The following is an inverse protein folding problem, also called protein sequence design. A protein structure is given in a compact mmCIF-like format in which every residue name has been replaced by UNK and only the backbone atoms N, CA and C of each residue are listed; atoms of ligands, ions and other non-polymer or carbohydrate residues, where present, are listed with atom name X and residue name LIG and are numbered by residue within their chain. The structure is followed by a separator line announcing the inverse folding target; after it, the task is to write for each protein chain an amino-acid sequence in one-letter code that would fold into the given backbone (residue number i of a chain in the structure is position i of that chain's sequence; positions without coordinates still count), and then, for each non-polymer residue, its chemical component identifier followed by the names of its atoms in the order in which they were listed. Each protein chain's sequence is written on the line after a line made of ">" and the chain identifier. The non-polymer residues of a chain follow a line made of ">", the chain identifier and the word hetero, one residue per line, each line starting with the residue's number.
data_IF_722261575122
#
_entry.id   IF_722261575122
#
_cell.length_a   1.000
_cell.length_b   1.000
_cell.length_c   1.000
_cell.angle_alpha   90.00
_cell.angle_beta   90.00
_cell.angle_gamma   90.00
#
_symmetry.space_group_name_H-M   'P 1'
#
loop_
_entity.id
_entity.type
_entity.pdbx_description
1 polymer ?
#
# COMPACT_ATOMS: atom_id res chain seq x y z
N UNK A 1 32.81 -15.05 14.58
CA UNK A 1 31.41 -15.45 13.70
C UNK A 1 30.32 -14.52 14.51
N UNK A 2 30.08 -13.29 13.64
CA UNK A 2 29.05 -12.52 13.58
C UNK A 2 27.98 -12.93 13.35
N UNK A 3 26.62 -13.39 14.19
CA UNK A 3 25.78 -13.91 14.03
C UNK A 3 24.77 -12.55 12.95
N UNK A 4 24.73 -12.47 12.04
CA UNK A 4 23.91 -12.25 11.30
C UNK A 4 22.29 -12.12 11.78
N UNK A 5 21.61 -11.47 12.28
CA UNK A 5 20.29 -11.06 12.43
C UNK A 5 19.66 -11.05 11.49
N UNK A 6 19.28 -12.19 11.26
CA UNK A 6 17.92 -11.62 9.97
C UNK A 6 17.07 -10.93 10.22
N UNK A 7 17.39 -9.92 10.31
CA UNK A 7 16.28 -8.66 10.65
C UNK A 7 15.12 -9.37 9.36
N UNK A 8 13.79 -10.01 9.64
CA UNK A 8 12.60 -10.00 9.63
C UNK A 8 11.94 -8.67 9.10
N UNK A 9 11.62 -8.25 7.75
CA UNK A 9 11.03 -7.24 8.01
C UNK A 9 9.39 -7.01 8.76
N UNK A 10 9.45 -6.11 9.65
CA UNK A 10 7.85 -6.08 10.41
C UNK A 10 6.74 -6.63 9.77
N UNK A 11 5.81 -7.50 9.59
CA UNK A 11 4.84 -8.01 9.41
C UNK A 11 3.21 -7.16 9.82
N UNK A 12 2.31 -7.35 9.17
CA UNK A 12 1.16 -6.93 9.16
C UNK A 12 -0.11 -7.77 9.05
N UNK A 13 -1.03 -8.48 9.34
CA UNK A 13 -2.30 -9.14 9.01
C UNK A 13 -3.22 -8.33 8.50
N UNK A 14 -4.16 -8.30 7.12
CA UNK A 14 -4.70 -7.53 6.60
C UNK A 14 -5.56 -8.56 6.22
N UNK A 15 -7.19 -8.10 6.16
CA UNK A 15 -7.80 -9.16 5.31
C UNK A 15 -8.45 -8.50 4.25
N UNK A 16 -8.05 -9.35 3.02
CA UNK A 16 -8.24 -8.67 1.67
C UNK A 16 -9.99 -8.68 1.18
N UNK A 17 -10.15 -7.87 0.21
CA UNK A 17 -11.11 -7.77 -0.13
C UNK A 17 -11.89 -9.07 -0.37
N UNK A 18 -11.39 -9.74 -0.59
CA UNK A 18 -11.88 -11.26 -0.84
C UNK A 18 -12.02 -12.41 0.51
N UNK A 19 -11.80 -11.56 1.39
CA UNK A 19 -12.31 -11.39 2.87
C UNK A 19 -11.27 -12.54 3.31
N UNK A 20 -10.20 -13.19 3.07
CA UNK A 20 -8.69 -14.12 3.05
C UNK A 20 -7.84 -13.03 4.13
N UNK A 21 -7.46 -13.52 4.89
CA UNK A 21 -5.93 -13.26 5.72
C UNK A 21 -4.80 -13.09 5.17
N UNK A 22 -4.58 -12.20 4.32
CA UNK A 22 -3.04 -11.83 4.01
C UNK A 22 -2.26 -11.70 5.02
N UNK A 23 -0.62 -11.34 4.96
CA UNK A 23 0.46 -10.97 5.50
C UNK A 23 1.10 -9.99 4.61
N UNK A 24 1.50 -8.91 5.23
CA UNK A 24 2.12 -8.14 4.41
C UNK A 24 3.33 -7.66 5.10
N UNK A 25 4.23 -7.54 4.61
CA UNK A 25 5.82 -6.87 4.73
C UNK A 25 5.49 -5.52 5.03
N UNK A 26 6.10 -4.89 5.86
CA UNK A 26 6.07 -3.69 5.74
C UNK A 26 7.16 -2.69 4.77
N UNK A 27 8.12 -3.94 4.33
CA UNK A 27 9.16 -3.31 3.35
C UNK A 27 8.52 -3.11 2.02
N UNK A 28 7.86 -1.92 1.71
CA UNK A 28 7.80 -1.36 0.43
C UNK A 28 8.82 -0.71 -0.76
N UNK A 29 10.06 -0.91 -0.04
CA UNK A 29 11.15 -0.02 -0.95
C UNK A 29 11.13 -0.41 -2.29
N UNK A 30 10.58 -1.99 -2.50
CA UNK A 30 10.59 -1.92 -4.18
C UNK A 30 9.77 -1.08 -4.92
N UNK A 31 8.61 -0.74 -4.78
CA UNK A 31 7.80 0.43 -4.96
C UNK A 31 8.03 1.48 -4.48
N UNK A 32 8.82 1.66 -4.04
CA UNK A 32 9.34 3.47 -3.44
C UNK A 32 8.40 4.26 -2.74
N UNK A 33 7.22 3.33 -2.10
CA UNK A 33 6.68 4.01 -1.21
C UNK A 33 6.82 3.37 0.08
N UNK A 34 5.84 4.10 1.32
CA UNK A 34 6.01 3.83 2.61
C UNK A 34 5.27 3.43 3.15
N UNK A 35 5.00 1.97 3.57
CA UNK A 35 3.71 1.59 4.60
C UNK A 35 2.75 2.98 5.34
N UNK A 36 1.06 3.41 5.43
CA UNK A 36 0.87 4.29 5.57
C UNK A 36 0.75 5.21 4.74
N UNK A 37 1.37 5.36 4.10
CA UNK A 37 1.47 6.27 2.88
C UNK A 37 0.09 6.50 2.06
N UNK A 38 -0.77 7.75 2.05
CA UNK A 38 -1.73 7.89 1.41
C UNK A 38 -1.27 8.53 -0.29
N UNK A 39 -1.99 8.06 -1.11
CA UNK A 39 -1.56 8.27 -2.67
C UNK A 39 -2.70 8.24 -3.44
N UNK A 40 -2.99 9.09 -4.66
CA UNK A 40 -4.12 9.61 -5.05
C UNK A 40 -4.03 8.73 -7.03
N UNK A 41 -5.25 8.19 -6.78
CA UNK A 41 -5.40 7.54 -8.01
C UNK A 41 -5.27 8.54 -9.20
N UNK A 42 -4.48 9.07 -10.22
CA UNK A 42 -4.65 10.47 -11.38
C UNK A 42 -4.98 10.06 -12.42
N UNK A 43 -5.22 8.56 -12.74
CA UNK A 43 -5.19 7.47 -14.05
C UNK A 43 -5.91 6.52 -13.68
N UNK A 44 -6.82 5.76 -14.68
CA UNK A 44 -7.14 4.33 -14.43
C UNK A 44 -8.76 4.63 -14.03
N UNK A 45 -9.21 3.01 -13.57
CA UNK A 45 -11.27 3.33 -13.09
C UNK A 45 -11.39 3.36 -11.87
N UNK A 46 -9.63 3.95 -11.17
CA UNK A 46 -9.72 4.16 -10.05
C UNK A 46 -9.48 5.84 -9.48
N UNK A 47 -9.94 6.70 -11.11
CA UNK A 47 -9.29 7.69 -10.53
C UNK A 47 -10.18 8.73 -10.02
N UNK A 48 -9.44 9.82 -9.17
CA UNK A 48 -10.48 10.26 -7.85
C UNK A 48 -10.79 9.65 -6.65
N UNK A 49 -10.14 8.42 -6.82
CA UNK A 49 -10.30 7.84 -5.76
C UNK A 49 -8.67 7.92 -4.94
N UNK A 50 -8.47 7.67 -3.36
CA UNK A 50 -6.95 7.30 -2.30
C UNK A 50 -7.10 6.09 -1.85
N UNK A 51 -5.78 5.99 -2.41
CA UNK A 51 -5.00 4.45 -1.74
C UNK A 51 -4.00 4.74 -0.55
N UNK A 52 -4.23 3.89 0.46
CA UNK A 52 -3.63 3.63 1.69
C UNK A 52 -2.58 2.81 1.60
N UNK A 53 -1.55 2.62 1.39
CA UNK A 53 -0.11 1.67 1.06
C UNK A 53 -0.12 1.09 2.56
N UNK A 54 -0.10 -0.08 2.52
CA UNK A 54 -0.55 -1.10 3.42
C UNK A 54 0.45 -2.25 3.63
N UNK A 55 1.32 -2.15 2.29
CA UNK A 55 2.57 -3.20 2.41
C UNK A 55 2.73 -4.16 1.52
N UNK A 56 3.52 -5.15 1.40
CA UNK A 56 3.91 -6.16 -0.13
C UNK A 56 3.67 -7.72 0.80
N UNK A 57 3.06 -8.65 -0.42
CA UNK A 57 3.29 -9.79 -0.05
C UNK A 57 3.27 -10.42 -1.82
N UNK A 58 3.96 -11.83 -1.89
CA UNK A 58 3.93 -12.56 -3.18
C UNK A 58 4.61 -11.53 -4.00
N UNK A 59 5.26 -10.26 -3.74
CA UNK A 59 6.09 -9.24 -5.03
C UNK A 59 4.67 -8.51 -5.27
N UNK A 60 3.32 -8.32 -4.84
CA UNK A 60 2.53 -7.41 -5.16
C UNK A 60 2.57 -6.27 -4.06
N UNK A 61 1.65 -5.03 -4.15
CA UNK A 61 1.95 -3.77 -3.64
C UNK A 61 0.36 -3.98 -3.41
N UNK A 62 -0.31 -3.98 -1.92
CA UNK A 62 -1.37 -4.05 -1.12
C UNK A 62 -1.59 -2.90 -0.84
N UNK A 63 -2.76 -2.61 -0.71
CA UNK A 63 -3.36 -1.03 -0.48
C UNK A 63 -4.90 -1.23 -0.13
N UNK A 64 -5.42 -0.24 0.69
CA UNK A 64 -7.42 0.33 1.03
C UNK A 64 -7.58 1.02 0.24
N UNK A 65 -8.42 1.04 -0.39
CA UNK A 65 -9.21 1.96 -1.25
C UNK A 65 -10.03 3.15 -0.63
N UNK A 66 -10.10 4.18 -1.12
CA UNK A 66 -11.16 5.64 -0.11
C UNK A 66 -11.50 6.26 -1.31
N UNK A 67 -12.61 6.98 -0.97
CA UNK A 67 -13.37 8.13 -1.52
C UNK A 67 -12.32 9.35 -1.96
N UNK A 68 -11.45 9.23 -0.28
CA UNK A 68 -10.86 10.65 0.21
C UNK A 68 -9.76 10.44 1.13
N UNK A 69 -8.63 11.58 0.93
CA UNK A 69 -7.79 11.29 1.88
C UNK A 69 -8.22 11.09 3.30
N UNK A 70 -9.19 12.18 3.63
CA UNK A 70 -9.41 12.31 4.97
C UNK A 70 -9.72 10.72 4.99
N UNK A 71 -11.05 10.19 4.45
CA UNK A 71 -10.91 9.30 4.80
C UNK A 71 -10.05 8.07 4.69
N UNK A 72 -9.33 7.72 3.93
CA UNK A 72 -7.99 7.25 4.67
C UNK A 72 -6.39 7.53 5.71
N UNK A 73 -7.42 8.64 6.48
CA UNK A 73 -6.32 9.32 7.31
C UNK A 73 -6.75 8.77 8.56
N UNK A 74 -8.18 8.43 8.46
CA UNK A 74 -9.05 7.97 9.94
C UNK A 74 -8.04 6.46 10.35
N UNK A 75 -8.14 6.26 11.80
CA UNK A 75 -7.30 5.30 12.45
C UNK A 75 -8.64 4.06 11.69
N UNK A 76 -9.60 4.13 11.39
CA UNK A 76 -10.29 3.01 11.02
C UNK A 76 -10.18 2.50 9.77
N UNK A 77 -9.24 3.28 8.86
CA UNK A 77 -8.96 2.63 7.89
C UNK A 77 -7.97 1.72 7.96
N UNK A 78 -7.41 1.70 8.79
CA UNK A 78 -6.42 0.30 9.37
C UNK A 78 -7.01 -0.95 9.14
N UNK A 79 -8.61 -0.91 9.44
CA UNK A 79 -9.24 -1.89 9.26
C UNK A 79 -10.27 -2.25 8.31
N UNK A 80 -9.75 -1.46 6.84
CA UNK A 80 -10.95 -1.61 5.44
C UNK A 80 -9.73 -2.67 4.96
N UNK A 81 -10.30 -3.59 3.96
CA UNK A 81 -10.36 -4.88 3.21
C UNK A 81 -9.01 -4.32 2.13
N UNK A 82 -7.92 -4.61 1.84
CA UNK A 82 -6.96 -4.36 1.14
C UNK A 82 -7.15 -5.21 -0.38
N UNK A 83 -6.71 -4.68 -1.38
CA UNK A 83 -6.76 -5.25 -2.60
C UNK A 83 -5.32 -4.76 -2.81
N UNK A 84 -4.52 -5.82 -4.05
CA UNK A 84 -3.53 -5.99 -4.29
C UNK A 84 -3.33 -5.55 -5.84
N UNK A 85 -2.12 -4.82 -6.49
CA UNK A 85 -1.96 -4.61 -7.68
C UNK A 85 -0.62 -5.30 -8.16
N UNK A 86 -0.05 -5.63 -9.08
CA UNK A 86 1.12 -6.79 -10.18
C UNK A 86 1.52 -5.31 -10.85
N UNK A 87 2.82 -4.71 -9.96
CA UNK A 87 3.82 -4.06 -11.29
C UNK A 87 5.04 -4.04 -10.39
N UNK A 88 6.22 -4.53 -11.45
CA UNK A 88 7.33 -3.99 -11.42
C UNK A 88 7.66 -2.86 -10.59
N UNK A 89 7.84 -1.80 -10.14
CA UNK A 89 8.07 -1.36 -9.56
C UNK A 89 7.48 0.51 -9.60
N UNK A 90 7.85 1.16 -8.55
CA UNK A 90 7.50 3.02 -8.70
C UNK A 90 6.73 3.57 -10.12
N UNK A 91 7.87 3.79 -10.97
CA UNK A 91 7.25 4.00 -12.42
C UNK A 91 6.38 3.49 -13.30
N UNK A 92 6.04 1.86 -12.82
CA UNK A 92 5.01 1.50 -13.62
C UNK A 92 3.55 1.53 -12.66
N UNK A 93 3.50 2.17 -11.40
CA UNK A 93 2.43 2.25 -10.56
C UNK A 93 2.20 3.39 -11.14
N UNK A 94 3.05 4.58 -11.50
CA UNK A 94 2.75 6.25 -11.59
C UNK A 94 2.05 6.03 -13.03
N UNK A 95 2.59 5.55 -14.45
CA UNK A 95 2.24 5.00 -15.73
C UNK A 95 1.27 4.92 -15.58
N UNK A 96 0.69 3.33 -14.90
CA UNK A 96 -0.47 2.77 -15.03
C UNK A 96 -1.86 3.14 -14.35
N UNK A 97 -1.07 4.11 -13.09
CA UNK A 97 -2.44 4.03 -12.49
C UNK A 97 -2.45 5.58 -11.75
N UNK A 98 -1.10 6.20 -12.27
CA UNK A 98 -1.40 7.60 -12.32
C UNK A 98 -1.17 8.03 -10.38
N UNK A 99 -0.40 7.33 -9.33
CA UNK A 99 0.02 7.17 -8.35
C UNK A 99 0.87 8.69 -7.95
N UNK A 100 -0.04 9.70 -7.38
CA UNK A 100 0.87 10.66 -6.46
C UNK A 100 0.58 10.68 -5.29
N UNK A 101 1.82 10.89 -4.43
CA UNK A 101 1.66 10.72 -3.23
C UNK A 101 0.92 12.15 -2.48
N UNK A 102 0.29 11.64 -1.51
CA UNK A 102 -0.63 12.27 -1.04
C UNK A 102 0.29 13.42 -0.12
N UNK A 103 0.99 14.71 -0.91
CA UNK A 103 1.80 15.89 0.03
C UNK A 103 1.09 16.79 1.45
N UNK A 104 0.20 15.87 1.66
CA UNK A 104 -0.23 16.13 3.01
C UNK A 104 0.39 16.34 4.16
N UNK A 105 1.04 16.82 4.27
CA UNK A 105 1.98 17.27 5.64
C UNK A 105 1.47 16.57 6.97
N UNK A 106 1.84 16.20 7.46
CA UNK A 106 1.94 15.67 9.14
C UNK A 106 2.21 16.99 9.79
#
# INVERSE_FOLDING_TARGET
>A
MSSDAVTTPPTVLCTSHTGEPVELSLDCSTFGFEPMTIVHFTKSRLNGRVGLVRGTSGGMLWFALFPSAEAAALPEALAAPVQTTSCRGREELIRQYGWMIHDGAV
#
